data_IF_705147040551
#
_entry.id   IF_705147040551
#
_cell.length_a   1.000
_cell.length_b   1.000
_cell.length_c   1.000
_cell.angle_alpha   90.00
_cell.angle_beta   90.00
_cell.angle_gamma   90.00
#
_symmetry.space_group_name_H-M   'P 1'
#
loop_
_entity.id
_entity.type
_entity.pdbx_description
1 polymer ?
#
# COMPACT_ATOMS: atom_id res chain seq x y z
N UNK A 1 -12.32 14.52 -10.69
CA UNK A 1 -11.62 13.75 -10.21
C UNK A 1 -11.06 14.13 -8.71
N UNK A 2 -10.50 13.49 -7.84
CA UNK A 2 -9.81 13.87 -6.97
C UNK A 2 -8.95 12.18 -6.69
N UNK A 3 -7.58 12.73 -6.49
CA UNK A 3 -6.52 11.66 -5.70
C UNK A 3 -6.30 11.69 -4.90
N UNK A 4 -6.64 10.29 -4.03
CA UNK A 4 -6.29 10.76 -2.49
C UNK A 4 -5.03 9.73 -2.00
N UNK A 5 -4.23 9.59 -1.02
CA UNK A 5 -3.56 8.43 -0.74
C UNK A 5 -4.36 8.10 1.03
N UNK A 6 -3.93 6.77 1.08
CA UNK A 6 -4.59 6.46 1.78
C UNK A 6 -3.40 5.95 3.06
N UNK A 7 -3.49 6.34 4.44
CA UNK A 7 -2.08 5.92 4.88
C UNK A 7 -2.32 5.47 6.58
N UNK A 8 -1.66 4.76 7.15
CA UNK A 8 -2.16 4.34 8.55
C UNK A 8 -3.10 5.86 9.72
N UNK A 9 -2.72 6.88 8.87
CA UNK A 9 -3.10 8.28 9.61
C UNK A 9 -4.42 8.90 8.99
N UNK A 10 -5.55 8.31 8.06
CA UNK A 10 -6.53 7.90 7.48
C UNK A 10 -6.49 9.26 5.82
N UNK A 11 -6.76 9.73 5.40
CA UNK A 11 -7.11 9.77 3.79
C UNK A 11 -6.61 11.40 3.94
N UNK A 12 -4.93 11.47 2.64
CA UNK A 12 -4.64 12.87 2.40
C UNK A 12 -4.70 12.95 0.56
N UNK A 13 -5.54 14.02 0.52
CA UNK A 13 -5.52 14.68 -1.31
C UNK A 13 -4.05 14.72 -1.71
N UNK A 14 -3.83 14.15 -2.45
CA UNK A 14 -2.59 14.45 -3.57
C UNK A 14 -3.24 15.00 -4.36
N UNK A 15 -3.84 15.27 -5.38
CA UNK A 15 -4.79 16.07 -6.61
C UNK A 15 -5.93 16.05 -7.09
N UNK A 16 -6.15 17.30 -7.62
CA UNK A 16 -7.43 17.49 -7.72
C UNK A 16 -8.00 18.01 -9.33
N UNK A 17 -8.95 17.35 -9.86
CA UNK A 17 -8.96 17.83 -11.61
C UNK A 17 -10.57 18.23 -11.36
N UNK A 18 -10.63 19.35 -11.94
CA UNK A 18 -12.17 19.74 -12.14
C UNK A 18 -11.77 19.97 -14.57
N UNK A 19 -13.29 18.72 -14.61
CA UNK A 19 -13.31 19.37 -15.49
C UNK A 19 -14.63 20.81 -15.89
N UNK A 20 -13.40 21.44 -16.95
CA UNK A 20 -14.11 22.47 -17.40
C UNK A 20 -15.22 22.59 -19.11
N UNK A 21 -15.95 22.80 -19.22
CA UNK A 21 -16.67 22.93 -20.26
C UNK A 21 -17.42 22.23 -20.48
N UNK A 22 -17.93 21.63 -19.40
CA UNK A 22 -19.67 20.59 -19.47
C UNK A 22 -20.52 21.05 -19.44
N UNK A 23 -21.18 21.82 -19.98
CA UNK A 23 -22.41 22.52 -19.43
C UNK A 23 -23.70 21.72 -20.29
N UNK A 24 -24.70 21.78 -19.31
CA UNK A 24 -26.14 21.46 -19.57
C UNK A 24 -26.73 21.76 -21.04
N UNK A 25 -25.80 23.12 -21.83
CA UNK A 25 -26.56 23.66 -22.73
C UNK A 25 -25.06 23.13 -24.02
N UNK A 26 -24.13 22.56 -24.07
CA UNK A 26 -23.38 22.08 -24.86
C UNK A 26 -24.11 20.60 -25.27
N UNK A 27 -23.58 20.56 -27.00
CA UNK A 27 -24.57 19.40 -27.21
C UNK A 27 -23.67 18.24 -27.37
N UNK A 28 -24.40 16.71 -27.46
CA UNK A 28 -23.74 15.29 -26.65
C UNK A 28 -22.56 15.09 -27.35
N UNK A 29 -22.20 15.31 -28.72
CA UNK A 29 -20.51 14.88 -28.71
C UNK A 29 -19.75 16.28 -28.27
N UNK A 30 -20.00 17.29 -28.17
CA UNK A 30 -18.99 17.75 -27.46
C UNK A 30 -19.00 17.66 -26.23
N UNK A 31 -19.63 17.46 -25.69
CA UNK A 31 -19.63 16.42 -24.25
C UNK A 31 -18.99 15.77 -24.13
N UNK A 32 -19.06 14.54 -24.83
CA UNK A 32 -18.52 13.41 -25.13
C UNK A 32 -16.51 13.20 -25.16
N UNK A 33 -16.23 14.51 -26.50
CA UNK A 33 -15.14 14.84 -26.20
C UNK A 33 -14.27 15.51 -24.88
N UNK A 34 -15.08 16.39 -24.13
CA UNK A 34 -14.18 17.07 -22.90
C UNK A 34 -14.49 16.02 -22.41
N UNK A 35 -15.20 15.21 -21.92
CA UNK A 35 -15.04 14.07 -20.77
C UNK A 35 -13.92 12.94 -21.24
N UNK A 36 -13.77 12.56 -22.72
CA UNK A 36 -12.59 12.20 -23.31
C UNK A 36 -11.37 12.35 -22.58
N UNK A 37 -10.89 13.69 -23.04
CA UNK A 37 -9.82 14.53 -23.03
C UNK A 37 -9.72 14.77 -21.21
N UNK A 38 -10.57 15.19 -20.33
CA UNK A 38 -10.74 15.08 -19.33
C UNK A 38 -10.45 13.44 -18.39
N UNK A 39 -10.61 12.24 -19.09
CA UNK A 39 -10.04 10.94 -18.38
C UNK A 39 -8.70 10.87 -18.65
N UNK A 40 -8.28 11.13 -20.28
CA UNK A 40 -6.87 10.89 -20.62
C UNK A 40 -5.76 12.24 -19.68
N UNK A 41 -6.28 12.97 -19.41
CA UNK A 41 -5.43 13.97 -18.49
C UNK A 41 -5.47 13.26 -17.07
N UNK A 42 -6.41 12.51 -16.74
CA UNK A 42 -6.21 12.77 -15.10
C UNK A 42 -5.57 11.26 -15.18
N UNK A 43 -5.86 10.17 -16.24
CA UNK A 43 -5.13 8.90 -16.28
C UNK A 43 -3.86 9.03 -16.27
N UNK A 44 -3.57 10.17 -17.13
CA UNK A 44 -2.29 10.17 -17.82
C UNK A 44 -0.88 10.70 -16.52
N UNK A 45 -1.68 11.79 -15.78
CA UNK A 45 -1.45 12.66 -14.06
C UNK A 45 -1.29 11.24 -13.59
N UNK A 46 -2.44 10.64 -12.60
CA UNK A 46 -2.30 9.62 -11.72
C UNK A 46 -1.48 8.38 -12.36
N UNK A 47 -0.76 7.92 -13.46
CA UNK A 47 -0.03 6.79 -13.51
C UNK A 47 1.73 7.33 -13.74
N UNK A 48 1.58 8.93 -13.53
CA UNK A 48 2.86 9.31 -13.61
C UNK A 48 2.93 9.65 -12.06
N UNK A 49 2.14 9.78 -10.88
CA UNK A 49 2.17 9.72 -9.77
C UNK A 49 2.08 8.64 -8.58
N UNK A 50 1.47 7.45 -9.44
CA UNK A 50 1.32 6.42 -8.50
C UNK A 50 2.77 5.80 -8.72
N UNK A 51 3.14 5.12 -7.46
CA UNK A 51 4.36 4.15 -7.97
C UNK A 51 3.46 2.45 -8.46
N UNK A 52 4.41 2.02 -9.10
CA UNK A 52 4.17 0.63 -10.19
C UNK A 52 3.75 0.05 -8.53
N UNK A 53 2.75 -0.94 -9.50
CA UNK A 53 2.03 -2.34 -8.08
C UNK A 53 1.04 -1.58 -7.34
N UNK A 54 1.18 -0.15 -6.85
CA UNK A 54 0.49 0.34 -5.84
C UNK A 54 -1.18 -0.11 -6.55
N UNK A 55 -2.10 -0.67 -4.96
CA UNK A 55 -3.38 -1.02 -5.36
C UNK A 55 -3.92 0.30 -5.22
N UNK A 56 -4.48 0.52 -6.43
CA UNK A 56 -5.93 1.52 -6.67
C UNK A 56 -7.53 1.24 -6.44
N UNK A 57 -8.18 2.10 -6.05
CA UNK A 57 -9.87 2.36 -6.04
C UNK A 57 -10.05 3.30 -6.39
N UNK A 58 -10.62 3.03 -7.41
CA UNK A 58 -11.30 3.98 -8.58
C UNK A 58 -12.64 4.10 -8.08
N UNK A 59 -13.84 5.27 -7.34
CA UNK A 59 -14.80 4.84 -6.47
C UNK A 59 -15.25 6.27 -7.05
N UNK A 60 -16.81 6.37 -6.93
CA UNK A 60 -17.39 7.32 -7.47
C UNK A 60 -19.33 6.94 -7.81
N UNK A 61 -20.38 7.89 -8.00
CA UNK A 61 -21.22 7.67 -8.63
C UNK A 61 -21.19 7.47 -9.85
N UNK A 62 -22.26 7.04 -10.66
CA UNK A 62 -22.20 7.00 -12.06
C UNK A 62 -21.16 5.83 -13.02
N UNK A 63 -21.29 6.29 -13.93
CA UNK A 63 -20.38 5.38 -14.71
C UNK A 63 -18.95 6.16 -14.99
N UNK A 64 -18.61 6.92 -14.38
CA UNK A 64 -17.45 8.09 -14.37
C UNK A 64 -16.24 6.93 -13.99
N UNK A 65 -16.54 6.15 -13.28
CA UNK A 65 -15.14 5.32 -12.59
C UNK A 65 -15.08 4.23 -14.21
N UNK A 66 -16.04 3.51 -14.28
CA UNK A 66 -15.98 2.39 -15.73
C UNK A 66 -15.03 3.04 -16.57
N UNK A 67 -15.40 4.25 -17.11
CA UNK A 67 -14.65 4.60 -18.35
C UNK A 67 -12.80 5.17 -17.88
N UNK A 68 -12.69 5.35 -16.30
CA UNK A 68 -11.42 5.71 -16.01
C UNK A 68 -10.58 4.95 -16.06
N UNK A 69 -11.44 3.38 -15.46
CA UNK A 69 -10.64 2.17 -15.08
C UNK A 69 -9.42 1.78 -16.33
N UNK A 70 -10.13 1.60 -17.32
CA UNK A 70 -9.12 0.86 -18.64
C UNK A 70 -7.72 1.99 -18.73
N UNK A 71 -7.94 3.10 -18.34
CA UNK A 71 -6.85 4.08 -18.23
C UNK A 71 -6.03 4.10 -17.43
N UNK A 72 -6.12 3.57 -16.23
CA UNK A 72 -5.11 3.38 -15.06
C UNK A 72 -4.25 1.87 -15.06
N UNK A 73 -3.22 2.22 -14.69
CA UNK A 73 -2.29 1.18 -14.66
C UNK A 73 -2.58 0.74 -12.90
N UNK A 74 -2.09 -0.93 -13.12
CA UNK A 74 -1.81 -1.69 -11.78
C UNK A 74 -3.21 -1.84 -10.98
N UNK A 75 -2.55 -2.96 -10.24
CA UNK A 75 -4.08 -3.49 -9.58
C UNK A 75 -5.38 -2.49 -9.00
N UNK A 76 -6.13 -2.67 -9.34
CA UNK A 76 -7.29 -1.91 -9.55
C UNK A 76 -8.72 -2.50 -9.15
N UNK A 77 -9.48 -2.00 -8.17
CA UNK A 77 -11.00 -1.96 -7.59
C UNK A 77 -11.86 -1.18 -8.25
N UNK A 78 -13.05 -1.30 -8.74
CA UNK A 78 -13.97 -0.39 -8.81
C UNK A 78 -15.39 -0.36 -7.93
N UNK A 79 -15.52 0.89 -7.15
CA UNK A 79 -16.45 0.87 -6.08
C UNK A 79 -17.66 1.79 -6.66
N UNK A 80 -18.83 1.56 -6.43
CA UNK A 80 -19.94 1.82 -6.54
C UNK A 80 -20.00 3.21 -4.92
N UNK A 81 -19.83 4.22 -5.06
CA UNK A 81 -20.24 5.05 -4.18
C UNK A 81 -21.10 6.11 -4.16
N UNK A 82 -21.99 6.24 -3.02
CA UNK A 82 -23.63 7.13 -3.15
C UNK A 82 -22.97 8.50 -3.00
N UNK A 83 -21.97 8.96 -2.81
CA UNK A 83 -21.36 10.45 -3.15
C UNK A 83 -19.89 10.30 -3.93
N UNK A 84 -19.04 11.23 -4.38
CA UNK A 84 -18.19 11.53 -4.97
C UNK A 84 -17.15 12.64 -3.40
N UNK A 85 -15.70 12.26 -4.24
CA UNK A 85 -14.99 13.09 -3.35
C UNK A 85 -14.09 12.66 -2.06
N UNK A 86 -14.01 13.10 -1.07
CA UNK A 86 -13.73 12.74 0.30
C UNK A 86 -14.40 11.84 0.90
N UNK A 87 -16.10 12.23 0.67
CA UNK A 87 -17.09 11.28 1.20
C UNK A 87 -16.93 10.38 0.77
N UNK A 88 -16.63 10.36 -0.95
CA UNK A 88 -16.64 8.40 -1.66
C UNK A 88 -15.03 7.81 -0.79
N UNK A 89 -13.74 8.28 -0.45
CA UNK A 89 -13.00 7.97 0.30
C UNK A 89 -13.32 7.42 1.23
N UNK A 90 -14.60 8.48 2.16
CA UNK A 90 -14.32 7.73 3.56
C UNK A 90 -15.02 6.57 3.45
N UNK A 91 -16.67 6.39 2.86
CA UNK A 91 -17.44 5.25 2.50
C UNK A 91 -16.65 4.35 2.06
N UNK A 92 -15.66 3.92 0.99
CA UNK A 92 -14.58 3.27 1.00
C UNK A 92 -13.73 2.45 1.65
N UNK A 93 -13.52 3.36 2.82
CA UNK A 93 -12.64 3.07 4.45
C UNK A 93 -13.45 2.68 5.61
N UNK A 94 -14.44 2.93 5.34
CA UNK A 94 -15.20 2.66 6.47
C UNK A 94 -16.03 1.54 6.55
N UNK A 95 -16.36 1.28 5.09
CA UNK A 95 -17.28 -0.10 4.53
C UNK A 95 -16.60 -1.43 4.30
N UNK A 96 -15.05 -1.35 4.38
CA UNK A 96 -14.00 -1.86 4.05
C UNK A 96 -14.01 -2.22 2.72
N UNK A 97 -14.66 -1.43 1.81
CA UNK A 97 -15.00 -2.16 0.23
C UNK A 97 -13.63 -1.98 -0.40
N UNK A 98 -12.19 -1.52 0.04
CA UNK A 98 -11.20 -1.67 -0.71
C UNK A 98 -10.52 -3.00 0.09
N UNK A 99 -10.65 -3.73 1.20
CA UNK A 99 -10.21 -4.96 1.67
C UNK A 99 -9.51 -5.63 0.88
N UNK A 100 -10.21 -6.58 0.16
CA UNK A 100 -9.91 -7.68 -0.62
C UNK A 100 -8.44 -6.85 -1.64
N UNK A 101 -8.58 -5.70 -2.52
CA UNK A 101 -7.55 -5.34 -2.84
C UNK A 101 -5.93 -4.92 -2.05
N UNK A 102 -6.37 -4.56 -1.09
CA UNK A 102 -5.30 -3.96 0.23
C UNK A 102 -5.12 -5.21 0.64
N UNK A 103 -5.46 -6.27 0.82
CA UNK A 103 -4.54 -7.56 1.42
C UNK A 103 -4.19 -8.70 0.57
N UNK A 104 -4.47 -7.95 -0.61
CA UNK A 104 -4.12 -9.01 -1.96
C UNK A 104 -3.01 -8.62 -1.83
N UNK A 105 -2.44 -7.02 -2.08
CA UNK A 105 -1.23 -6.19 -2.35
C UNK A 105 -0.73 -6.76 -0.87
N UNK A 106 -0.98 -6.76 0.63
CA UNK A 106 -0.15 -7.09 1.62
C UNK A 106 0.60 -8.44 1.57
N UNK A 107 -0.34 -9.59 1.31
CA UNK A 107 0.35 -10.30 0.90
C UNK A 107 1.24 -10.80 0.12
N UNK A 108 1.30 -9.96 -1.23
CA UNK A 108 2.54 -10.24 -2.00
C UNK A 108 3.56 -9.06 -1.80
N UNK A 109 3.24 -8.29 -1.42
CA UNK A 109 4.63 -7.54 -0.85
C UNK A 109 5.25 -8.32 0.62
N UNK A 110 4.35 -8.75 1.19
CA UNK A 110 4.64 -9.75 2.49
C UNK A 110 5.93 -10.77 1.86
N UNK A 111 5.14 -11.41 0.95
CA UNK A 111 5.57 -12.56 0.64
C UNK A 111 7.02 -12.37 -0.56
N UNK A 112 7.15 -11.36 -1.11
CA UNK A 112 8.22 -10.89 -1.56
C UNK A 112 9.59 -10.49 -0.78
N UNK A 113 9.31 -9.75 0.61
CA UNK A 113 10.15 -9.45 1.45
C UNK A 113 10.69 -10.60 1.96
N UNK A 114 9.52 -11.47 2.58
CA UNK A 114 10.37 -12.77 3.17
C UNK A 114 10.94 -13.97 1.89
N UNK A 115 10.56 -13.56 1.11
CA UNK A 115 11.47 -14.40 0.05
C UNK A 115 12.91 -13.79 -0.29
N UNK A 116 13.03 -12.29 0.00
CA UNK A 116 14.26 -11.92 0.08
C UNK A 116 15.31 -12.26 1.18
N UNK A 117 14.36 -12.35 2.42
CA UNK A 117 15.04 -12.54 3.86
C UNK A 117 15.46 -14.32 3.91
N UNK A 118 14.56 -14.97 2.91
CA UNK A 118 15.06 -16.45 2.67
C UNK A 118 16.48 -16.29 1.87
N UNK A 119 16.55 -15.59 1.01
CA UNK A 119 17.31 -15.67 -0.13
C UNK A 119 18.95 -14.98 0.40
N UNK A 120 19.07 -14.03 1.25
CA UNK A 120 19.76 -13.47 2.30
C UNK A 120 20.30 -14.27 3.27
N UNK A 121 19.26 -15.43 3.98
CA UNK A 121 19.50 -16.40 4.87
C UNK A 121 20.72 -17.27 4.30
N UNK A 122 20.24 -17.78 3.24
CA UNK A 122 20.70 -19.30 2.03
C UNK A 122 22.69 -18.26 1.93
N UNK A 123 22.72 -17.12 1.28
CA UNK A 123 23.19 -17.17 0.96
C UNK A 123 24.96 -16.47 1.89
N UNK A 124 24.12 -16.22 3.42
CA UNK A 124 25.22 -15.36 4.31
C UNK A 124 25.23 -13.89 4.04
N UNK A 125 23.97 -13.30 3.44
CA UNK A 125 23.41 -11.76 3.64
C UNK A 125 23.49 -10.80 4.74
N UNK A 126 23.30 -9.77 4.09
CA UNK A 126 22.82 -8.51 5.29
C UNK A 126 21.34 -8.77 6.35
N UNK A 127 21.24 -10.25 6.69
CA UNK A 127 19.98 -10.13 7.47
C UNK A 127 20.11 -10.61 9.15
N UNK A 128 19.36 -10.21 9.73
CA UNK A 128 18.87 -11.09 10.81
C UNK A 128 17.93 -11.21 11.78
N UNK A 129 17.80 -12.44 12.06
CA UNK A 129 16.61 -13.65 12.61
C UNK A 129 17.02 -14.07 14.44
N UNK A 130 15.76 -14.10 14.73
CA UNK A 130 16.10 -14.13 16.27
C UNK A 130 15.94 -12.76 17.21
N UNK A 131 15.09 -12.84 18.12
CA UNK A 131 15.62 -11.73 18.98
C UNK A 131 16.70 -11.23 19.39
N UNK A 132 17.76 -12.36 19.51
CA UNK A 132 18.83 -11.54 19.63
C UNK A 132 19.81 -10.87 18.71
N UNK A 133 19.51 -11.44 17.62
CA UNK A 133 20.30 -10.70 16.77
C UNK A 133 19.46 -9.64 15.93
N UNK A 134 18.37 -9.68 15.88
CA UNK A 134 17.79 -8.62 15.43
C UNK A 134 17.71 -7.33 16.60
N UNK A 135 17.93 -7.68 18.11
CA UNK A 135 18.38 -6.51 18.95
C UNK A 135 19.74 -5.73 18.50
N UNK A 136 20.84 -6.76 18.23
CA UNK A 136 21.82 -6.11 18.32
C UNK A 136 22.38 -5.47 16.67
N UNK A 137 21.39 -5.61 15.11
CA UNK A 137 21.02 -5.10 14.43
C UNK A 137 20.52 -3.75 15.07
N UNK A 138 19.78 -3.51 15.51
CA UNK A 138 18.98 -2.45 15.91
C UNK A 138 19.85 -1.33 16.40
N UNK A 139 20.50 -2.33 17.81
CA UNK A 139 21.49 -1.34 18.41
C UNK A 139 22.74 -0.67 17.44
N UNK A 140 23.20 -1.24 16.21
CA UNK A 140 23.97 -0.54 14.82
C UNK A 140 23.77 0.20 14.32
N UNK A 141 21.78 0.33 14.56
CA UNK A 141 21.22 0.86 13.18
C UNK A 141 21.29 0.25 11.98
N UNK A 142 21.17 -1.16 11.94
CA UNK A 142 21.73 -1.87 10.68
C UNK A 142 20.39 -2.27 10.26
N UNK A 143 19.16 -1.75 10.61
CA UNK A 143 18.45 -2.61 10.29
C UNK A 143 16.99 -1.40 9.05
N UNK A 144 16.71 -1.85 8.15
CA UNK A 144 16.42 -1.64 7.08
C UNK A 144 14.81 -1.81 6.85
N UNK A 145 14.35 -3.03 7.31
CA UNK A 145 12.72 -3.40 7.26
C UNK A 145 12.66 -4.49 8.48
N UNK A 146 12.13 -4.73 8.84
CA UNK A 146 12.10 -5.44 10.02
C UNK A 146 10.12 -6.16 9.82
N UNK A 147 10.30 -7.60 9.45
CA UNK A 147 8.95 -8.41 8.92
C UNK A 147 9.17 -9.07 10.93
N UNK A 148 7.42 -9.29 11.19
CA UNK A 148 7.30 -9.68 12.51
C UNK A 148 5.35 -9.81 12.45
N UNK A 149 5.57 -10.81 13.18
CA UNK A 149 4.13 -11.39 13.24
C UNK A 149 3.10 -11.00 14.22
N UNK A 150 1.62 -10.86 13.94
CA UNK A 150 0.86 -10.02 14.67
C UNK A 150 0.99 -10.10 16.31
N UNK A 151 1.28 -11.40 16.43
CA UNK A 151 1.49 -11.82 17.81
C UNK A 151 2.40 -11.39 18.48
N UNK A 152 3.94 -11.49 17.94
CA UNK A 152 4.79 -11.50 18.43
C UNK A 152 4.89 -9.51 18.79
N UNK A 153 4.42 -8.75 17.73
CA UNK A 153 4.64 -7.61 18.24
C UNK A 153 3.36 -7.14 19.63
N UNK A 154 2.72 -7.72 19.66
CA UNK A 154 1.83 -7.57 21.11
C UNK A 154 3.08 -8.07 22.21
N UNK A 155 3.77 -8.66 22.11
CA UNK A 155 4.93 -9.06 23.22
C UNK A 155 5.48 -7.95 24.06
N UNK A 156 5.93 -7.43 25.26
CA UNK A 156 6.46 -6.77 25.79
C UNK A 156 7.93 -6.91 25.14
N UNK A 157 8.26 -7.32 25.05
CA UNK A 157 9.73 -7.58 24.60
C UNK A 157 10.35 -7.18 23.32
N UNK A 158 9.33 -7.07 22.22
CA UNK A 158 9.13 -6.50 21.23
C UNK A 158 9.50 -5.21 21.51
N UNK A 159 8.10 -4.19 21.98
CA UNK A 159 7.64 -3.01 22.50
C UNK A 159 9.31 -1.94 21.85
N UNK A 160 10.48 -2.29 23.05
CA UNK A 160 11.62 -1.43 22.91
C UNK A 160 11.85 -1.18 21.48
N UNK A 161 12.17 -2.60 20.93
CA UNK A 161 12.68 -3.04 19.18
C UNK A 161 11.90 -2.10 18.52
N UNK A 162 10.17 -2.20 18.26
CA UNK A 162 9.80 -1.38 17.69
C UNK A 162 9.50 -0.21 17.75
N UNK A 163 9.48 0.42 19.03
CA UNK A 163 10.15 1.91 18.97
C UNK A 163 11.69 2.65 18.59
N UNK A 164 12.34 1.20 19.17
CA UNK A 164 13.63 1.90 18.34
C UNK A 164 13.64 2.26 16.60
N UNK A 165 13.07 1.34 16.13
CA UNK A 165 13.17 1.16 14.34
C UNK A 165 12.31 2.32 13.99
N UNK A 166 11.63 3.37 14.90
CA UNK A 166 11.61 4.73 14.35
C UNK A 166 13.09 5.48 14.19
N UNK A 167 13.81 5.47 15.66
CA UNK A 167 14.90 6.36 15.33
C UNK A 167 15.80 5.67 14.41
N UNK A 168 15.74 5.35 14.17
CA UNK A 168 16.98 4.56 12.92
C UNK A 168 16.43 4.72 11.44
N UNK A 169 15.49 5.20 11.34
CA UNK A 169 14.46 5.15 10.60
C UNK A 169 13.85 3.72 9.49
N UNK A 170 13.75 2.84 9.84
CA UNK A 170 14.05 1.61 9.76
C UNK A 170 12.48 1.87 9.53
N UNK A 171 11.91 0.39 8.69
CA UNK A 171 10.57 -0.33 7.98
C UNK A 171 9.99 -1.16 9.01
N UNK A 172 8.37 -1.35 9.61
CA UNK A 172 7.89 -1.94 10.13
C UNK A 172 7.05 -2.52 9.20
N UNK A 173 6.98 -3.99 8.99
CA UNK A 173 6.29 -4.57 8.09
C UNK A 173 5.30 -6.09 9.54
N UNK A 174 4.22 -5.43 9.30
CA UNK A 174 3.35 -6.83 10.39
C UNK A 174 3.18 -8.00 9.34
N UNK A 175 3.48 -8.87 9.30
CA UNK A 175 3.30 -10.29 8.44
C UNK A 175 1.39 -10.77 8.89
N UNK A 176 1.04 -11.59 8.05
CA UNK A 176 -0.24 -11.85 8.38
C UNK A 176 0.52 -13.60 8.32
N UNK A 177 -0.18 -14.82 9.13
CA UNK A 177 -0.07 -16.12 9.40
C UNK A 177 -0.91 -16.99 8.20
N UNK A 178 -1.75 -15.91 7.79
CA UNK A 178 -2.90 -16.96 6.61
C UNK A 178 -2.35 -17.10 5.54
N UNK A 179 -0.89 -16.90 5.07
CA UNK A 179 -0.56 -17.40 4.40
C UNK A 179 0.86 -18.57 4.50
N UNK A 180 1.34 -19.37 3.49
CA UNK A 180 2.95 -19.94 3.49
C UNK A 180 3.91 -19.16 3.52
N UNK A 181 4.42 -18.08 3.39
CA UNK A 181 5.39 -17.30 3.69
C UNK A 181 5.24 -16.61 4.97
N UNK A 182 4.38 -16.33 5.58
CA UNK A 182 3.74 -15.99 6.86
C UNK A 182 4.57 -16.79 8.34
N UNK A 183 3.67 -18.51 7.27
CA UNK A 183 4.19 -19.61 8.33
C UNK A 183 5.43 -20.31 8.38
N UNK A 184 6.14 -19.75 7.24
CA UNK A 184 7.48 -19.74 7.55
C UNK A 184 8.14 -19.27 8.19
N UNK A 185 7.67 -17.52 8.58
CA UNK A 185 7.89 -16.59 9.29
C UNK A 185 8.06 -17.23 10.81
N UNK A 186 6.90 -18.15 11.36
CA UNK A 186 6.51 -18.51 12.55
C UNK A 186 7.26 -19.43 12.80
N UNK A 187 7.73 -20.22 11.66
CA UNK A 187 8.66 -21.37 12.08
C UNK A 187 10.47 -20.98 12.27
N UNK A 188 10.51 -19.63 12.23
CA UNK A 188 12.20 -19.30 12.44
C UNK A 188 12.04 -18.51 13.72
N UNK A 189 10.65 -18.22 14.05
CA UNK A 189 10.67 -17.28 15.36
C UNK A 189 9.58 -15.96 15.29
N UNK A 190 9.44 -16.06 14.05
CA UNK A 190 8.39 -14.72 14.04
C UNK A 190 8.09 -13.39 13.62
N UNK A 191 9.74 -13.25 14.02
CA UNK A 191 10.36 -12.07 13.03
C UNK A 191 11.93 -12.40 12.03
N UNK A 192 12.27 -11.78 11.38
CA UNK A 192 13.36 -11.30 10.48
C UNK A 192 13.51 -9.85 10.12
N UNK A 193 14.89 -9.69 9.85
CA UNK A 193 15.24 -8.46 9.59
C UNK A 193 15.78 -8.20 8.37
N UNK A 194 15.86 -7.68 7.63
CA UNK A 194 16.69 -6.96 6.52
C UNK A 194 17.49 -5.88 6.39
N UNK A 195 18.53 -6.26 6.49
CA UNK A 195 19.87 -5.52 6.86
C UNK A 195 20.12 -4.41 5.80
N UNK A 196 20.68 -2.91 6.38
CA UNK A 196 21.59 -2.28 4.92
C UNK A 196 22.95 -2.58 5.27
N UNK A 197 23.54 -3.10 6.07
CA UNK A 197 24.62 -3.81 6.36
C UNK A 197 24.77 -5.14 7.24
N UNK A 198 26.31 -6.01 7.13
CA UNK A 198 25.80 -7.28 7.44
C UNK A 198 26.13 -6.62 9.13
N UNK A 199 26.13 -7.50 10.00
CA UNK A 199 26.63 -6.70 11.90
C UNK A 199 27.03 -8.01 12.15
#
# INVERSE_FOLDING_TARGET
AILYEVTGRGVREVSTWTMRGGGKYTGAKYSDGVSKSFFEKVSKECNESILEGTPIVICGPGHAREKLAPLINGPKKLVATSMGGRAAANEVITEGLAGEVLSEHAVVKETALLEEAWVRISTDGAVAYGEEMIRKALEEGAIDTLMITADLVRENKWENIVIGLDEIGAKLVQCSTDHDAGEQLVGIGGAVALLRFKV
#
